data_IF_890641109856
#
_entry.id   IF_890641109856
#
_cell.length_a   1.000
_cell.length_b   1.000
_cell.length_c   1.000
_cell.angle_alpha   90.00
_cell.angle_beta   90.00
_cell.angle_gamma   90.00
#
_symmetry.space_group_name_H-M   'P 1'
#
loop_
_entity.id
_entity.type
_entity.pdbx_description
1 polymer ?
#
# COMPACT_ATOMS: atom_id res chain seq x y z
N UNK A 1 -3.07 -15.96 10.40
CA UNK A 1 -3.45 -14.48 10.57
C UNK A 1 -4.76 -14.70 10.65
N UNK A 2 -5.07 -13.98 12.15
CA UNK A 2 -6.97 -14.06 12.46
C UNK A 2 -7.11 -12.68 11.31
N UNK A 3 -8.24 -13.04 10.92
CA UNK A 3 -9.25 -11.56 10.06
C UNK A 3 -9.50 -10.91 11.14
N UNK A 4 -9.43 -9.42 10.50
CA UNK A 4 -9.86 -8.21 11.44
C UNK A 4 -11.18 -7.86 10.65
N UNK A 5 -12.58 -7.97 11.25
CA UNK A 5 -13.62 -7.72 10.82
C UNK A 5 -14.18 -6.53 11.50
N UNK A 6 -14.37 -5.39 11.04
CA UNK A 6 -15.14 -4.43 11.88
C UNK A 6 -16.63 -3.61 11.28
N UNK A 7 -17.61 -4.05 11.84
CA UNK A 7 -18.91 -3.11 10.90
C UNK A 7 -19.15 -2.34 11.84
N UNK A 8 -19.10 -1.15 11.92
CA UNK A 8 -20.16 0.08 12.49
C UNK A 8 -21.09 0.97 11.71
N UNK A 9 -21.88 1.15 12.19
CA UNK A 9 -23.11 2.42 11.10
C UNK A 9 -22.11 3.66 11.15
N UNK A 10 -21.99 4.02 12.78
CA UNK A 10 -21.20 5.20 11.92
C UNK A 10 -19.71 5.66 11.60
N UNK A 11 -19.09 4.65 11.02
CA UNK A 11 -17.30 4.47 10.47
C UNK A 11 -16.84 4.12 11.49
N UNK A 12 -15.70 3.90 10.94
CA UNK A 12 -14.95 3.23 12.16
C UNK A 12 -13.58 4.31 12.65
N UNK A 13 -13.23 4.50 14.13
CA UNK A 13 -12.51 5.76 14.58
C UNK A 13 -11.05 5.59 14.22
N UNK A 14 -10.51 6.86 14.07
CA UNK A 14 -8.73 6.68 14.46
C UNK A 14 -8.71 5.79 15.22
N UNK A 15 -8.90 6.06 16.74
CA UNK A 15 -8.45 5.34 17.94
C UNK A 15 -8.60 3.28 17.82
N UNK A 16 -9.96 3.09 16.93
CA UNK A 16 -10.29 2.06 16.94
C UNK A 16 -9.35 1.16 15.40
N UNK A 17 -9.78 2.13 14.35
CA UNK A 17 -8.03 2.01 13.24
C UNK A 17 -7.06 1.61 13.70
N UNK A 18 -6.37 2.63 14.85
CA UNK A 18 -5.05 2.32 15.25
C UNK A 18 -5.02 1.13 16.13
N UNK A 19 -6.21 0.32 17.27
CA UNK A 19 -6.14 -0.77 17.72
C UNK A 19 -5.85 -1.81 16.64
N UNK A 20 -6.84 -2.14 15.81
CA UNK A 20 -6.88 -3.17 14.70
C UNK A 20 -5.41 -2.88 14.40
N UNK A 21 -4.93 -2.31 13.87
CA UNK A 21 -3.88 -1.93 13.02
C UNK A 21 -2.48 -2.49 13.93
N UNK A 22 -2.27 -1.88 15.16
CA UNK A 22 -1.44 -2.85 16.11
C UNK A 22 -1.89 -4.59 16.64
N UNK A 23 -2.95 -4.28 16.11
CA UNK A 23 -3.43 -6.26 16.42
C UNK A 23 -2.87 -6.81 15.19
N UNK A 24 -2.34 -6.25 13.89
CA UNK A 24 -2.33 -6.91 12.80
C UNK A 24 -0.42 -7.07 12.82
N UNK A 25 0.18 -5.95 13.83
CA UNK A 25 1.76 -6.01 14.52
C UNK A 25 2.03 -7.12 15.36
N UNK A 26 1.54 -7.55 15.88
CA UNK A 26 0.93 -8.57 17.09
C UNK A 26 2.56 -9.83 16.52
N UNK A 27 3.60 -9.68 17.54
CA UNK A 27 3.98 -11.24 17.08
C UNK A 27 5.29 -10.77 15.56
N UNK A 28 5.11 -9.46 15.37
CA UNK A 28 6.06 -9.29 14.51
C UNK A 28 6.84 -8.52 14.78
N UNK A 29 8.54 -8.70 14.07
CA UNK A 29 9.26 -7.81 14.51
C UNK A 29 9.81 -7.59 13.35
N UNK A 30 9.71 -6.17 12.76
CA UNK A 30 9.62 -5.51 11.92
C UNK A 30 11.01 -4.47 12.09
N UNK A 31 12.48 -4.47 10.95
CA UNK A 31 13.57 -4.16 10.87
C UNK A 31 13.21 -3.40 9.83
N UNK A 32 12.88 -3.32 8.78
CA UNK A 32 12.92 -2.70 7.85
C UNK A 32 11.57 -2.96 6.93
N UNK A 33 10.39 -2.09 6.60
CA UNK A 33 9.29 -2.17 6.06
C UNK A 33 9.17 -1.43 4.69
N UNK A 34 8.52 -1.74 3.46
CA UNK A 34 7.84 -0.78 2.54
C UNK A 34 6.51 -1.36 2.40
N UNK A 35 5.85 -0.23 2.65
CA UNK A 35 4.71 0.31 2.46
C UNK A 35 4.21 0.46 1.14
N UNK A 36 3.96 -0.25 0.68
CA UNK A 36 2.82 -0.09 -1.21
C UNK A 36 1.35 0.37 -0.83
N UNK A 37 0.82 1.70 -0.70
CA UNK A 37 -0.65 2.29 -0.75
C UNK A 37 -0.77 2.20 -2.50
N UNK A 38 -2.19 2.68 -2.69
CA UNK A 38 -2.57 2.64 -4.24
C UNK A 38 -2.34 4.45 -4.13
N UNK A 39 -2.24 5.20 -5.23
CA UNK A 39 -1.91 6.02 -5.65
C UNK A 39 -2.84 7.30 -5.15
N UNK A 40 -2.53 8.33 -5.35
CA UNK A 40 -3.80 9.65 -5.00
C UNK A 40 -5.09 9.27 -5.89
N UNK A 41 -5.15 8.87 -6.59
CA UNK A 41 -6.58 8.47 -7.64
C UNK A 41 -7.50 7.55 -6.73
N UNK A 42 -7.45 7.30 -5.68
CA UNK A 42 -7.17 6.38 -4.87
C UNK A 42 -7.79 6.89 -3.27
N UNK A 43 -7.56 8.29 -3.33
CA UNK A 43 -7.69 9.38 -2.73
C UNK A 43 -8.46 8.58 -1.18
N UNK A 44 -9.77 8.44 -1.75
CA UNK A 44 -11.32 8.10 -0.89
C UNK A 44 -11.34 6.68 -0.44
N UNK A 45 -10.55 5.60 -0.92
CA UNK A 45 -10.12 4.44 -0.25
C UNK A 45 -9.59 3.99 1.46
N UNK A 46 -9.46 5.29 1.72
CA UNK A 46 -8.87 6.00 3.57
C UNK A 46 -7.69 4.87 3.18
N UNK A 47 -7.05 4.52 2.54
CA UNK A 47 -5.38 3.76 2.21
C UNK A 47 -4.10 4.82 2.70
N UNK A 48 -4.09 6.23 2.28
CA UNK A 48 -3.71 7.40 2.70
C UNK A 48 -3.49 7.50 4.32
N UNK A 49 -5.00 7.70 5.12
CA UNK A 49 -4.67 7.29 6.63
C UNK A 49 -4.37 6.30 7.33
N UNK A 50 -4.73 4.98 6.43
CA UNK A 50 -3.89 3.64 7.53
C UNK A 50 -2.92 3.58 7.28
N UNK A 51 -2.36 3.96 5.77
CA UNK A 51 -0.44 4.26 5.49
C UNK A 51 -0.16 5.48 6.78
N UNK A 52 -0.64 6.24 7.20
CA UNK A 52 -0.03 7.24 7.78
C UNK A 52 -0.08 6.78 9.61
N UNK A 53 -0.91 6.00 10.11
CA UNK A 53 -0.77 5.22 11.10
C UNK A 53 0.05 3.93 11.20
N UNK A 54 0.48 3.32 10.51
CA UNK A 54 1.46 2.22 9.88
C UNK A 54 2.66 2.80 10.12
N UNK A 55 2.60 3.78 9.11
CA UNK A 55 4.28 4.15 9.45
C UNK A 55 4.82 4.72 10.92
N UNK A 56 3.71 5.87 11.31
CA UNK A 56 3.87 5.76 12.53
C UNK A 56 4.12 4.59 13.55
N UNK A 57 3.07 3.82 13.65
CA UNK A 57 3.61 2.66 14.46
C UNK A 57 4.58 1.54 14.62
N UNK A 58 5.20 1.88 13.35
CA UNK A 58 6.09 1.14 13.05
C UNK A 58 7.71 1.81 13.09
N UNK A 59 7.67 2.98 12.76
CA UNK A 59 8.79 4.30 13.34
C UNK A 59 8.95 4.26 14.57
N UNK A 60 7.98 4.20 15.15
CA UNK A 60 7.78 3.92 16.79
C UNK A 60 8.33 2.77 17.79
N UNK A 61 8.11 1.96 16.87
CA UNK A 61 8.92 0.30 17.01
C UNK A 61 9.98 0.78 16.61
N UNK A 62 10.95 1.25 16.25
CA UNK A 62 12.39 1.56 15.79
C UNK A 62 12.29 0.46 14.12
N UNK A 63 11.69 0.60 13.24
CA UNK A 63 11.83 0.07 11.84
C UNK A 63 12.05 1.52 11.43
N UNK A 64 12.53 1.00 10.09
CA UNK A 64 12.96 2.34 8.68
C UNK A 64 11.92 1.42 7.92
N UNK A 65 10.90 2.70 7.51
CA UNK A 65 9.64 2.80 6.61
C UNK A 65 10.14 3.90 5.89
N UNK A 66 9.81 3.15 4.59
CA UNK A 66 9.57 3.84 3.17
C UNK A 66 8.19 3.41 2.47
N UNK A 67 7.87 4.17 2.08
CA UNK A 67 6.61 4.64 0.94
C UNK A 67 6.62 4.51 -0.64
N UNK A 68 5.89 3.31 -0.85
CA UNK A 68 6.55 3.77 -2.71
C UNK A 68 4.79 2.87 -2.80
N UNK A 69 3.52 4.27 -3.66
CA UNK A 69 2.74 4.24 -4.08
C UNK A 69 2.40 3.76 -5.13
N UNK A 70 1.93 2.67 -5.80
CA UNK A 70 1.29 2.14 -6.37
C UNK A 70 0.68 2.85 -7.53
N UNK A 71 1.84 3.32 -8.55
CA UNK A 71 1.21 4.32 -9.88
C UNK A 71 0.76 3.90 -10.66
N UNK A 72 0.91 2.07 -10.87
CA UNK A 72 0.48 1.79 -12.75
C UNK A 72 1.18 2.44 -13.67
N UNK A 73 0.32 3.02 -14.48
CA UNK A 73 0.75 3.56 -15.38
C UNK A 73 1.12 5.45 -15.05
N UNK A 74 0.30 5.71 -13.83
CA UNK A 74 -0.06 7.14 -13.32
C UNK A 74 1.55 7.93 -13.39
N UNK A 75 1.37 9.46 -12.97
CA UNK A 75 2.62 9.89 -12.78
C UNK A 75 3.00 9.60 -11.45
N UNK A 76 4.02 10.20 -10.84
CA UNK A 76 4.04 10.28 -9.72
C UNK A 76 3.61 11.01 -8.64
N UNK A 77 2.87 10.64 -7.46
CA UNK A 77 2.44 11.50 -6.32
C UNK A 77 3.29 13.03 -6.23
N UNK A 78 2.95 13.90 -6.92
CA UNK A 78 3.01 15.48 -6.43
C UNK A 78 3.33 15.55 -4.89
N UNK A 79 4.19 16.57 -4.18
CA UNK A 79 4.09 17.03 -3.11
C UNK A 79 3.22 17.48 -2.97
N UNK A 80 1.75 18.31 -3.08
CA UNK A 80 0.59 18.53 -2.75
C UNK A 80 -0.14 17.46 -2.53
N UNK A 81 -0.03 16.74 -3.17
CA UNK A 81 -0.45 15.44 -2.83
C UNK A 81 -0.64 14.64 -1.84
N UNK A 82 0.66 14.46 -1.84
CA UNK A 82 0.98 13.83 -0.65
C UNK A 82 0.80 13.95 0.69
N UNK A 83 1.42 15.35 0.80
CA UNK A 83 0.23 16.23 2.06
C UNK A 83 -0.67 16.20 2.31
N UNK A 84 -1.86 16.06 1.45
CA UNK A 84 -3.23 15.61 1.73
C UNK A 84 -3.33 14.08 2.23
N UNK A 85 -2.97 13.32 1.32
CA UNK A 85 -3.08 11.76 1.19
C UNK A 85 -2.28 11.20 2.45
N UNK A 86 -0.77 11.22 2.62
CA UNK A 86 0.21 11.12 3.73
C UNK A 86 0.56 12.07 4.87
N UNK A 87 -0.89 12.26 5.44
CA UNK A 87 -0.32 13.13 6.69
C UNK A 87 0.54 12.97 7.39
N UNK A 88 1.38 14.14 7.93
CA UNK A 88 2.65 13.71 8.98
C UNK A 88 3.72 12.68 8.49
N UNK A 89 3.59 12.42 7.41
CA UNK A 89 5.08 11.94 6.33
C UNK A 89 5.12 12.57 5.69
N UNK A 90 6.78 12.52 6.07
CA UNK A 90 7.78 13.60 5.49
C UNK A 90 7.89 13.31 3.51
N UNK A 91 7.73 13.94 2.55
CA UNK A 91 7.90 13.56 1.23
C UNK A 91 8.90 12.93 0.71
N UNK A 92 10.24 13.34 1.14
CA UNK A 92 11.68 12.33 0.86
C UNK A 92 11.11 11.23 1.37
N UNK A 93 10.30 10.05 2.13
CA UNK A 93 10.22 9.00 2.36
C UNK A 93 9.08 8.38 1.00
N UNK A 94 8.75 8.94 -0.18
CA UNK A 94 8.53 8.32 -1.04
C UNK A 94 9.74 7.70 -1.88
N UNK A 95 9.22 6.44 -1.97
CA UNK A 95 9.89 6.16 -3.34
C UNK A 95 9.20 5.73 -4.75
N UNK A 96 9.48 6.58 -5.88
CA UNK A 96 8.86 6.61 -6.77
C UNK A 96 9.14 5.15 -7.51
N UNK A 97 7.74 4.61 -8.01
CA UNK A 97 7.73 3.49 -8.73
C UNK A 97 7.86 3.39 -10.34
N UNK A 98 8.82 3.71 -10.80
CA UNK A 98 9.37 3.49 -11.83
C UNK A 98 9.04 2.32 -12.86
N UNK A 99 8.24 1.92 -13.46
CA UNK A 99 7.39 0.81 -13.69
C UNK A 99 7.78 0.70 -15.48
N UNK A 100 8.44 2.05 -16.07
CA UNK A 100 9.09 1.59 -17.30
C UNK A 100 10.57 1.22 -17.22
N UNK A 101 11.59 1.51 -16.30
CA UNK A 101 13.09 1.20 -16.10
C UNK A 101 13.29 0.53 -15.18
N UNK A 102 12.24 0.50 -13.85
CA UNK A 102 12.94 -0.44 -12.69
C UNK A 102 12.16 -2.12 -12.91
N UNK A 103 11.54 -2.34 -13.62
CA UNK A 103 11.05 -3.74 -14.06
C UNK A 103 11.96 -4.54 -14.29
N UNK A 104 11.48 -5.60 -13.68
CA UNK A 104 12.56 -7.01 -13.80
C UNK A 104 11.73 -8.19 -14.27
N UNK A 105 11.71 -9.26 -15.43
CA UNK A 105 10.98 -10.02 -15.67
C UNK A 105 11.20 -11.07 -14.87
N UNK A 106 9.94 -11.82 -14.27
CA UNK A 106 10.28 -12.85 -13.07
C UNK A 106 9.39 -14.14 -13.64
N UNK A 107 9.16 -13.71 -14.86
CA UNK A 107 8.73 -15.42 -15.49
C UNK A 107 8.02 -14.52 -16.53
N UNK A 108 7.19 -15.65 -17.47
CA UNK A 108 6.74 -15.80 -19.08
C UNK A 108 5.00 -17.01 -18.50
N UNK A 109 3.94 -16.38 -19.03
CA UNK A 109 2.78 -16.75 -19.08
C UNK A 109 3.01 -17.52 -20.48
N UNK A 110 3.00 -18.36 -21.18
CA UNK A 110 2.80 -19.40 -22.17
C UNK A 110 1.19 -18.73 -22.72
N UNK A 111 1.05 -18.56 -24.28
CA UNK A 111 0.15 -18.14 -24.62
C UNK A 111 -0.88 -18.97 -24.98
N UNK A 112 -0.36 -20.72 -25.00
CA UNK A 112 -0.91 -21.60 -24.67
C UNK A 112 -2.05 -21.51 -23.52
N UNK A 113 -1.57 -21.06 -22.34
CA UNK A 113 -2.07 -21.67 -20.84
C UNK A 113 -3.06 -20.10 -21.14
N UNK A 114 -3.20 -19.26 -21.54
CA UNK A 114 -4.31 -18.50 -21.98
C UNK A 114 -5.46 -18.52 -22.97
N UNK A 115 -4.84 -19.56 -23.45
CA UNK A 115 -5.97 -19.91 -24.25
C UNK A 115 -6.72 -20.87 -23.84
N UNK A 116 -6.35 -21.79 -23.18
CA UNK A 116 -7.04 -22.53 -22.27
C UNK A 116 -7.43 -21.81 -21.18
N UNK A 117 -7.11 -21.09 -20.30
CA UNK A 117 -8.16 -20.51 -19.32
C UNK A 117 -9.23 -19.54 -19.80
N UNK A 118 -9.12 -19.26 -21.43
CA UNK A 118 -10.23 -18.25 -21.67
C UNK A 118 -10.88 -18.94 -22.74
N UNK A 119 -10.54 -20.06 -22.78
CA UNK A 119 -11.75 -21.43 -23.85
C UNK A 119 -11.11 -20.64 -25.41
N UNK A 120 -10.12 -20.13 -25.97
CA UNK A 120 -9.80 -19.36 -26.79
C UNK A 120 -10.42 -18.07 -27.56
N UNK A 121 -10.81 -17.64 -26.33
CA UNK A 121 -10.99 -16.08 -26.64
C UNK A 121 -10.34 -14.80 -26.52
N UNK A 122 -9.28 -15.22 -26.26
CA UNK A 122 -7.94 -14.00 -26.25
C UNK A 122 -5.77 -15.40 -26.44
N UNK A 123 -5.91 -14.68 -27.70
CA UNK A 123 -4.43 -14.86 -28.51
C UNK A 123 -3.68 -14.24 -28.08
#
# INVERSE_FOLDING_TARGET
>A
MEDIYKIAVSGISDAELKEALLKSLEGRTLKKVLIIPPDFTRFHSQAGRITSIYYHLLTERGAQVDIMPALGTHEPVSKAQWEIMFKGIAYEKMLVHDWRHDVVKIGEVPASYLEEITENLWH
#
